data_IF_899222522063
#
_entry.id   IF_899222522063
#
_cell.length_a   1.000
_cell.length_b   1.000
_cell.length_c   1.000
_cell.angle_alpha   90.00
_cell.angle_beta   90.00
_cell.angle_gamma   90.00
#
_symmetry.space_group_name_H-M   'P 1'
#
loop_
_entity.id
_entity.type
_entity.pdbx_description
1 polymer ?
#
# COMPACT_ATOMS: atom_id res chain seq x y z
N UNK A 1 61.84 3.53 -12.75
CA UNK A 1 61.15 2.20 -13.46
C UNK A 1 61.75 1.09 -12.92
N UNK A 2 61.13 0.35 -12.46
CA UNK A 2 61.73 -1.28 -11.93
C UNK A 2 61.22 -2.36 -13.21
N UNK A 3 62.01 -2.35 -14.06
CA UNK A 3 61.91 -3.04 -15.03
C UNK A 3 61.81 -4.81 -14.05
N UNK A 4 60.72 -5.60 -14.20
CA UNK A 4 60.18 -6.77 -14.24
C UNK A 4 61.35 -7.41 -15.39
N UNK A 5 62.35 -8.01 -14.77
CA UNK A 5 63.45 -8.99 -15.72
C UNK A 5 63.40 -9.96 -14.62
N UNK A 6 62.51 -11.03 -15.76
CA UNK A 6 62.01 -12.18 -15.55
C UNK A 6 61.15 -12.61 -16.29
N UNK A 7 61.84 -13.80 -17.30
CA UNK A 7 61.37 -14.34 -18.47
C UNK A 7 60.38 -14.67 -18.69
N UNK A 8 59.28 -14.93 -17.64
CA UNK A 8 58.30 -15.66 -17.45
C UNK A 8 56.88 -14.68 -16.72
N UNK A 9 56.77 -13.84 -17.61
CA UNK A 9 55.40 -13.44 -17.70
C UNK A 9 54.53 -14.13 -18.04
N UNK A 10 54.18 -15.69 -17.39
CA UNK A 10 52.75 -15.53 -17.93
C UNK A 10 51.52 -14.85 -17.86
N UNK A 11 51.65 -14.43 -19.25
CA UNK A 11 50.41 -13.36 -19.76
C UNK A 11 49.44 -14.74 -20.19
N UNK A 12 47.80 -14.50 -19.96
CA UNK A 12 47.64 -15.82 -20.36
C UNK A 12 46.30 -15.48 -21.31
N UNK A 13 46.68 -15.70 -22.55
CA UNK A 13 45.90 -15.39 -23.72
C UNK A 13 44.61 -16.15 -23.49
N UNK A 14 43.34 -15.68 -23.19
CA UNK A 14 42.16 -16.23 -23.15
C UNK A 14 41.17 -15.30 -24.03
N UNK A 15 40.47 -15.92 -24.56
CA UNK A 15 39.40 -15.59 -25.64
C UNK A 15 38.45 -14.69 -24.90
N UNK A 16 37.99 -14.13 -23.74
CA UNK A 16 37.88 -13.00 -23.04
C UNK A 16 38.29 -12.73 -22.04
N UNK A 17 38.06 -11.59 -21.38
CA UNK A 17 38.31 -10.65 -20.22
C UNK A 17 38.65 -11.24 -18.76
N UNK A 18 39.36 -11.60 -18.49
CA UNK A 18 39.64 -12.10 -16.76
C UNK A 18 40.16 -11.10 -15.81
N UNK A 19 39.36 -10.89 -15.22
CA UNK A 19 39.32 -10.13 -13.67
C UNK A 19 39.27 -10.63 -12.15
N UNK A 20 39.83 -9.83 -11.28
CA UNK A 20 40.08 -10.02 -10.50
C UNK A 20 40.56 -11.29 -9.25
N UNK A 21 41.80 -11.53 -10.23
CA UNK A 21 42.41 -12.73 -9.69
C UNK A 21 42.80 -12.35 -8.10
N UNK A 22 42.27 -13.57 -6.77
CA UNK A 22 42.58 -13.92 -5.69
C UNK A 22 43.54 -15.32 -5.38
N UNK A 23 44.37 -15.24 -4.52
CA UNK A 23 45.43 -16.11 -4.72
C UNK A 23 44.56 -17.34 -2.81
N UNK A 24 44.79 -18.41 -3.43
CA UNK A 24 44.28 -19.12 -2.44
C UNK A 24 45.41 -18.93 -1.20
N UNK A 25 44.58 -19.18 0.19
CA UNK A 25 45.52 -18.80 1.56
C UNK A 25 46.86 -19.30 1.42
N UNK A 26 46.67 -20.98 0.88
CA UNK A 26 47.95 -21.85 0.69
C UNK A 26 49.54 -21.34 -0.40
N UNK A 27 48.86 -20.89 -1.16
CA UNK A 27 49.62 -19.88 -2.17
C UNK A 27 49.41 -20.52 -3.40
N UNK A 28 48.71 -21.66 -3.92
CA UNK A 28 48.98 -22.75 -4.80
C UNK A 28 48.09 -22.57 -5.64
N UNK A 29 46.73 -22.65 -5.43
CA UNK A 29 46.15 -21.74 -6.61
C UNK A 29 45.59 -20.06 -6.64
N UNK A 30 44.97 -19.78 -7.95
CA UNK A 30 44.65 -18.54 -8.23
C UNK A 30 43.38 -18.92 -8.61
N UNK A 31 42.09 -18.33 -8.42
CA UNK A 31 40.96 -17.38 -8.76
C UNK A 31 40.59 -16.44 -9.48
N UNK A 32 39.80 -16.58 -10.10
CA UNK A 32 39.70 -15.07 -10.94
C UNK A 32 38.12 -15.27 -11.65
N UNK A 33 37.67 -14.44 -11.99
CA UNK A 33 36.27 -13.97 -12.93
C UNK A 33 37.13 -14.12 -14.50
N UNK A 34 36.45 -15.19 -15.50
CA UNK A 34 36.56 -14.95 -16.59
C UNK A 34 35.44 -15.04 -17.53
N UNK A 35 34.85 -14.09 -18.50
CA UNK A 35 34.04 -14.28 -19.23
C UNK A 35 33.84 -15.34 -20.67
N UNK A 36 34.95 -16.21 -20.47
CA UNK A 36 35.66 -16.81 -21.52
C UNK A 36 34.54 -17.81 -22.14
N UNK A 37 33.14 -18.08 -21.75
CA UNK A 37 31.78 -18.85 -22.06
C UNK A 37 31.03 -17.95 -22.24
N UNK A 38 31.25 -16.51 -22.38
CA UNK A 38 30.56 -15.80 -22.37
C UNK A 38 29.71 -14.76 -21.13
N UNK A 39 30.24 -15.27 -20.11
CA UNK A 39 29.92 -14.68 -19.17
C UNK A 39 30.49 -14.78 -17.70
N UNK A 40 31.00 -13.54 -16.98
CA UNK A 40 31.91 -13.81 -15.93
C UNK A 40 31.57 -14.90 -14.94
N UNK A 41 32.43 -16.08 -14.69
CA UNK A 41 32.19 -16.71 -13.60
C UNK A 41 33.33 -16.93 -12.87
N UNK A 42 33.49 -17.62 -11.74
CA UNK A 42 34.65 -18.26 -11.14
C UNK A 42 35.59 -19.02 -11.87
N UNK A 43 36.44 -19.09 -11.96
CA UNK A 43 37.45 -20.11 -12.19
C UNK A 43 39.03 -20.02 -11.58
N UNK A 44 39.58 -21.45 -11.64
CA UNK A 44 40.62 -21.67 -10.74
C UNK A 44 41.82 -22.48 -11.13
N UNK A 45 43.25 -22.32 -11.15
CA UNK A 45 43.82 -23.24 -11.28
C UNK A 45 45.55 -22.98 -10.77
N UNK A 46 46.05 -24.13 -10.76
CA UNK A 46 47.02 -24.05 -10.00
C UNK A 46 48.61 -23.09 -10.45
N UNK A 47 48.63 -22.48 -9.27
CA UNK A 47 50.11 -21.49 -9.94
C UNK A 47 51.66 -21.75 -10.19
N UNK A 48 51.17 -23.14 -10.40
CA UNK A 48 52.49 -23.88 -11.55
C UNK A 48 52.01 -24.39 -12.60
N UNK A 49 50.37 -24.22 -13.01
CA UNK A 49 50.25 -24.77 -14.06
C UNK A 49 48.66 -23.94 -14.36
N UNK A 50 49.37 -23.01 -15.33
CA UNK A 50 47.95 -21.65 -15.25
C UNK A 50 46.89 -23.13 -16.70
N UNK A 51 48.04 -23.46 -17.26
CA UNK A 51 46.59 -24.10 -18.48
C UNK A 51 45.60 -25.28 -17.87
N UNK A 52 46.33 -25.70 -16.65
CA UNK A 52 44.60 -26.35 -15.95
C UNK A 52 43.74 -26.01 -14.94
N UNK A 53 43.16 -24.86 -16.15
CA UNK A 53 42.20 -23.85 -15.39
C UNK A 53 40.79 -24.97 -15.70
N UNK A 54 40.12 -24.49 -14.28
CA UNK A 54 38.78 -25.16 -13.61
C UNK A 54 37.99 -24.45 -13.40
N UNK A 55 36.53 -24.36 -14.34
CA UNK A 55 35.33 -23.71 -13.32
C UNK A 55 34.89 -24.05 -12.25
N UNK A 56 34.65 -23.02 -11.59
CA UNK A 56 34.26 -23.31 -9.67
C UNK A 56 33.07 -23.18 -10.39
N UNK A 57 32.88 -21.99 -10.84
CA UNK A 57 31.28 -21.37 -11.06
C UNK A 57 30.63 -21.79 -12.54
N UNK A 58 28.98 -22.04 -12.70
CA UNK A 58 28.65 -22.35 -14.07
C UNK A 58 27.33 -21.78 -14.06
N UNK A 59 27.11 -20.25 -13.37
CA UNK A 59 26.03 -19.41 -13.91
C UNK A 59 25.98 -18.95 -15.24
N UNK A 60 24.54 -18.89 -16.17
CA UNK A 60 24.39 -18.66 -17.46
C UNK A 60 23.69 -17.10 -17.31
N UNK A 61 22.70 -16.68 -16.34
CA UNK A 61 22.10 -15.13 -16.55
C UNK A 61 22.71 -14.29 -16.78
N UNK A 62 23.42 -13.97 -15.42
CA UNK A 62 23.98 -13.06 -15.29
C UNK A 62 25.82 -12.96 -14.88
N UNK A 63 26.71 -11.92 -14.81
CA UNK A 63 27.82 -12.00 -14.44
C UNK A 63 28.57 -12.16 -13.03
N UNK A 64 29.00 -12.83 -12.55
CA UNK A 64 29.52 -12.76 -11.42
C UNK A 64 30.62 -11.86 -10.95
N UNK A 65 30.83 -11.03 -10.21
CA UNK A 65 30.88 -10.16 -9.65
C UNK A 65 31.94 -9.88 -8.14
N UNK A 66 32.87 -8.90 -8.05
CA UNK A 66 33.72 -8.61 -6.82
C UNK A 66 33.92 -9.79 -6.21
N UNK A 67 34.71 -10.77 -6.74
CA UNK A 67 35.11 -11.82 -6.26
C UNK A 67 36.28 -11.23 -5.02
N UNK A 68 36.96 -12.43 -4.11
CA UNK A 68 37.49 -12.26 -2.88
C UNK A 68 37.19 -13.55 -2.32
N UNK A 69 38.50 -13.75 -1.49
CA UNK A 69 38.89 -14.75 -0.74
C UNK A 69 39.47 -14.48 0.55
N UNK A 70 38.60 -15.28 1.71
CA UNK A 70 38.79 -15.11 2.86
C UNK A 70 39.91 -15.63 3.58
N UNK A 71 40.76 -15.71 4.55
CA UNK A 71 42.17 -16.73 5.23
C UNK A 71 41.74 -18.24 4.88
N UNK A 72 40.74 -18.37 5.22
CA UNK A 72 40.10 -20.25 5.30
C UNK A 72 39.59 -20.68 4.15
N UNK A 73 39.89 -19.95 3.09
CA UNK A 73 39.73 -20.02 1.68
C UNK A 73 38.14 -20.08 1.43
N UNK A 74 37.25 -19.63 2.04
CA UNK A 74 36.32 -19.23 1.49
C UNK A 74 35.66 -18.23 0.27
N UNK A 75 35.55 -18.23 -0.63
CA UNK A 75 34.99 -17.65 -1.94
C UNK A 75 34.18 -16.63 -1.45
N UNK A 76 34.01 -15.50 -1.93
CA UNK A 76 32.34 -14.51 -1.54
C UNK A 76 32.83 -14.14 -2.98
N UNK A 77 31.62 -13.45 -4.06
CA UNK A 77 31.39 -13.01 -4.31
C UNK A 77 29.85 -12.62 -4.65
N UNK A 78 29.25 -11.61 -5.78
CA UNK A 78 28.34 -11.50 -5.93
C UNK A 78 27.24 -12.01 -7.53
N UNK A 79 26.81 -12.26 -7.50
CA UNK A 79 25.57 -12.82 -8.38
C UNK A 79 24.46 -12.38 -8.23
N UNK A 80 23.76 -11.85 -9.36
CA UNK A 80 21.90 -11.50 -9.67
C UNK A 80 21.72 -10.77 -8.54
N UNK A 81 22.61 -9.26 -8.01
CA UNK A 81 22.27 -8.52 -6.71
C UNK A 81 22.41 -9.22 -5.72
N UNK A 82 22.93 -10.33 -5.72
CA UNK A 82 23.09 -10.48 -3.84
C UNK A 82 24.23 -11.24 -3.80
N UNK A 83 24.81 -11.33 -2.28
CA UNK A 83 26.15 -11.93 -2.27
C UNK A 83 26.00 -13.54 -1.91
N UNK A 84 27.61 -14.34 -2.33
CA UNK A 84 26.89 -15.72 -2.10
C UNK A 84 28.50 -16.30 -1.55
N UNK A 85 28.28 -16.73 -0.45
CA UNK A 85 29.95 -17.55 -0.30
C UNK A 85 30.23 -18.72 -0.78
N UNK A 86 31.12 -19.50 -1.13
CA UNK A 86 31.74 -20.50 -1.94
C UNK A 86 32.76 -21.23 -0.94
N UNK A 87 32.83 -22.30 -0.60
CA UNK A 87 34.13 -22.84 -0.31
C UNK A 87 34.21 -24.25 -0.85
N UNK A 88 35.27 -24.73 -1.50
CA UNK A 88 36.29 -25.30 -2.48
C UNK A 88 35.17 -25.67 -3.86
N UNK A 89 34.98 -27.22 -4.06
CA UNK A 89 33.98 -27.25 -5.02
C UNK A 89 32.14 -27.12 -4.26
N UNK A 90 32.34 -26.54 -3.10
CA UNK A 90 30.58 -26.71 -2.78
C UNK A 90 29.51 -25.68 -3.65
N UNK A 91 28.86 -25.91 -3.28
CA UNK A 91 27.31 -25.43 -3.62
C UNK A 91 27.53 -23.82 -3.30
N UNK A 92 27.29 -23.03 -4.66
CA UNK A 92 27.47 -21.81 -3.34
C UNK A 92 26.46 -21.60 -3.15
N UNK A 93 26.58 -20.93 -1.71
CA UNK A 93 25.30 -20.56 -0.54
C UNK A 93 25.00 -18.18 -0.82
N UNK A 94 23.89 -18.74 -1.19
CA UNK A 94 23.48 -17.03 -0.71
C UNK A 94 23.14 -16.72 0.58
N UNK A 95 23.87 -15.55 0.95
CA UNK A 95 24.15 -14.75 2.54
C UNK A 95 22.58 -13.99 2.93
N UNK A 96 22.07 -14.49 3.59
CA UNK A 96 20.90 -13.30 3.77
C UNK A 96 21.37 -12.51 5.00
N UNK A 97 20.59 -11.82 4.75
CA UNK A 97 21.18 -10.18 5.37
C UNK A 97 20.20 -9.72 5.84
N UNK A 98 20.63 -10.12 7.30
CA UNK A 98 18.87 -9.25 8.09
C UNK A 98 19.64 -7.72 8.73
N UNK A 99 18.92 -6.52 7.82
CA UNK A 99 19.40 -5.53 8.33
C UNK A 99 18.41 -5.34 9.08
N UNK A 100 18.88 -5.33 10.77
CA UNK A 100 17.90 -5.37 11.81
C UNK A 100 18.14 -3.45 11.99
N UNK A 101 16.98 -2.72 11.60
CA UNK A 101 17.56 -1.11 11.62
C UNK A 101 16.82 -1.13 13.11
N UNK A 102 17.47 0.03 13.59
CA UNK A 102 17.20 0.28 14.71
C UNK A 102 16.09 2.22 14.39
N UNK A 103 15.46 1.91 13.68
CA UNK A 103 14.21 2.60 13.12
C UNK A 103 13.19 2.95 14.39
N UNK A 104 13.91 3.58 15.03
CA UNK A 104 12.92 4.47 16.18
C UNK A 104 12.02 4.99 15.26
N UNK A 105 11.05 4.75 15.31
CA UNK A 105 9.87 5.64 14.76
C UNK A 105 10.04 7.10 14.44
N UNK A 106 10.56 7.10 12.94
CA UNK A 106 10.57 8.60 13.03
C UNK A 106 9.27 9.46 12.50
N UNK A 107 8.84 9.64 13.70
CA UNK A 107 7.86 10.51 13.71
C UNK A 107 7.96 11.99 12.37
N UNK A 108 7.57 11.66 11.81
CA UNK A 108 7.95 12.81 10.82
C UNK A 108 6.30 13.71 11.06
N UNK A 109 6.82 15.21 11.31
CA UNK A 109 5.65 16.01 11.15
C UNK A 109 5.11 16.60 10.15
N UNK A 110 4.49 16.44 9.39
CA UNK A 110 3.77 16.77 8.06
C UNK A 110 2.86 17.38 7.95
N UNK A 111 3.28 18.86 7.68
CA UNK A 111 2.26 19.68 7.39
C UNK A 111 1.59 20.01 5.97
N UNK A 112 0.18 19.59 6.38
CA UNK A 112 -0.56 20.02 5.11
C UNK A 112 -1.08 21.48 4.95
N UNK A 113 -1.04 21.85 4.15
CA UNK A 113 -1.72 23.32 3.75
C UNK A 113 -2.88 23.29 2.93
N UNK A 114 -2.69 22.35 2.11
CA UNK A 114 -3.96 22.29 1.43
C UNK A 114 -4.37 20.66 0.85
N UNK A 115 -5.43 20.51 0.08
CA UNK A 115 -5.28 19.39 -0.69
C UNK A 115 -6.40 18.49 -0.01
N UNK A 116 -6.95 18.71 1.20
CA UNK A 116 -8.69 18.08 1.61
C UNK A 116 -9.25 17.75 0.44
N UNK A 117 -9.69 16.45 0.07
CA UNK A 117 -10.65 16.10 -0.62
C UNK A 117 -11.72 15.98 -0.22
N UNK A 118 -12.23 15.56 1.12
CA UNK A 118 -13.15 15.85 1.65
C UNK A 118 -13.20 16.16 3.17
N UNK A 119 -14.55 16.05 3.89
CA UNK A 119 -14.48 17.19 5.03
C UNK A 119 -15.63 16.76 5.63
N UNK A 120 -15.68 16.76 6.98
CA UNK A 120 -16.98 16.73 7.65
C UNK A 120 -16.62 17.24 9.28
N UNK A 121 -17.61 17.69 10.16
CA UNK A 121 -17.96 18.28 11.07
C UNK A 121 -18.43 17.49 12.14
N UNK A 122 -18.02 17.58 13.38
CA UNK A 122 -18.40 16.06 14.47
C UNK A 122 -19.76 17.13 15.05
N UNK A 123 -21.24 16.59 15.23
CA UNK A 123 -22.20 16.89 15.44
C UNK A 123 -22.14 17.73 16.80
N UNK A 124 -21.13 17.92 17.46
CA UNK A 124 -20.92 18.77 18.72
C UNK A 124 -19.99 19.93 18.56
N UNK A 125 -19.76 19.82 17.05
CA UNK A 125 -18.41 21.25 16.62
C UNK A 125 -16.96 20.85 17.14
N UNK A 126 -16.80 19.83 17.93
CA UNK A 126 -15.50 19.73 18.48
C UNK A 126 -14.60 19.19 17.70
N UNK A 127 -14.74 18.23 16.70
CA UNK A 127 -13.81 17.78 15.22
C UNK A 127 -14.18 18.14 14.34
N UNK A 128 -13.06 17.86 13.61
CA UNK A 128 -13.07 18.06 12.12
C UNK A 128 -12.46 16.40 11.33
N UNK A 129 -12.99 15.97 10.85
CA UNK A 129 -12.29 14.51 10.14
C UNK A 129 -12.16 15.11 8.24
N UNK A 130 -11.29 14.79 8.15
CA UNK A 130 -10.95 15.30 6.29
C UNK A 130 -10.10 14.26 5.73
N UNK A 131 -9.80 14.07 4.36
CA UNK A 131 -8.98 13.73 3.90
C UNK A 131 -8.00 14.72 3.36
N UNK A 132 -6.77 13.83 3.33
CA UNK A 132 -5.61 14.41 2.54
C UNK A 132 -4.80 13.10 2.14
N UNK A 133 -4.47 13.08 0.85
CA UNK A 133 -3.56 11.76 -0.12
C UNK A 133 -4.27 10.49 -0.13
N UNK A 134 -5.41 10.55 0.44
CA UNK A 134 -6.14 9.48 0.12
C UNK A 134 -6.60 8.92 2.00
N UNK A 135 -5.79 9.35 2.53
CA UNK A 135 -5.87 9.03 4.30
C UNK A 135 -7.10 10.05 5.22
N UNK A 136 -7.62 9.60 6.16
CA UNK A 136 -8.17 10.00 6.99
C UNK A 136 -7.89 10.60 8.30
N UNK A 137 -8.04 12.06 8.70
CA UNK A 137 -7.26 12.24 9.87
C UNK A 137 -8.71 13.12 10.37
N UNK A 138 -8.10 13.06 11.49
CA UNK A 138 -9.06 14.39 12.51
C UNK A 138 -8.48 15.21 13.43
N UNK A 139 -8.70 16.38 13.36
CA UNK A 139 -8.46 17.32 14.36
C UNK A 139 -9.12 18.04 15.16
N UNK A 140 -9.01 18.63 16.73
CA UNK A 140 -9.70 19.10 17.14
C UNK A 140 -10.01 20.54 16.76
N UNK A 141 -11.36 21.08 16.92
CA UNK A 141 -11.33 22.34 16.82
C UNK A 141 -10.77 23.57 17.73
N UNK A 142 -10.51 22.94 19.14
CA UNK A 142 -10.38 23.71 20.66
C UNK A 142 -8.57 23.60 20.60
N UNK A 143 -7.70 22.74 20.04
CA UNK A 143 -6.78 22.61 20.29
C UNK A 143 -5.69 22.22 19.19
N UNK A 144 -4.83 22.25 18.85
CA UNK A 144 -3.95 22.18 18.04
C UNK A 144 -3.51 20.53 17.80
N UNK A 145 -4.56 19.37 17.81
CA UNK A 145 -3.98 17.85 17.66
C UNK A 145 -4.57 17.47 16.64
N UNK A 146 -4.27 16.58 15.84
CA UNK A 146 -4.36 15.84 14.73
C UNK A 146 -3.87 14.41 14.85
N UNK A 147 -4.62 13.73 14.52
CA UNK A 147 -4.44 12.46 14.53
C UNK A 147 -5.07 12.02 13.39
N UNK A 148 -4.09 11.03 12.80
CA UNK A 148 -4.16 9.60 11.56
C UNK A 148 -4.83 9.20 11.99
N UNK A 149 -6.63 8.52 10.90
CA UNK A 149 -6.83 7.22 11.50
C UNK A 149 -6.44 6.62 10.63
N UNK A 150 -6.53 6.15 9.42
CA UNK A 150 -6.35 5.80 8.73
C UNK A 150 -4.97 5.35 8.34
N UNK A 151 -4.08 4.38 7.36
CA UNK A 151 -2.68 3.63 7.38
C UNK A 151 -2.74 3.14 6.43
N UNK A 152 -3.41 3.23 5.09
CA UNK A 152 -3.37 2.32 4.26
C UNK A 152 -2.21 2.96 2.62
N UNK A 153 -2.18 2.04 1.91
CA UNK A 153 -1.89 2.24 0.19
C UNK A 153 -2.90 2.62 -0.37
N UNK A 154 -4.58 2.53 -0.19
CA UNK A 154 -5.27 2.75 -0.43
C UNK A 154 -6.12 4.13 -0.56
N UNK A 155 -7.21 4.17 -1.32
CA UNK A 155 -7.80 5.50 -1.31
C UNK A 155 -9.16 5.30 -0.24
N UNK A 156 -9.02 6.80 0.63
CA UNK A 156 -10.70 6.69 1.11
C UNK A 156 -11.29 8.35 0.14
N UNK A 157 -12.30 7.81 0.75
CA UNK A 157 -13.86 8.96 0.45
C UNK A 157 -14.66 8.90 0.93
N UNK A 158 -15.52 9.90 0.80
CA UNK A 158 -16.67 10.27 1.43
C UNK A 158 -16.73 9.86 3.29
N UNK A 159 -16.13 11.10 3.79
CA UNK A 159 -16.85 11.19 5.19
C UNK A 159 -17.84 11.28 6.27
N UNK A 160 -17.93 10.56 6.98
CA UNK A 160 -19.40 11.07 7.91
C UNK A 160 -19.12 10.95 9.35
N UNK A 161 -20.01 11.66 9.86
CA UNK A 161 -19.71 11.51 12.20
C UNK A 161 -21.12 10.76 12.30
N UNK A 162 -21.08 9.87 13.15
CA UNK A 162 -22.27 9.34 13.56
C UNK A 162 -22.37 10.55 15.10
N UNK A 163 -23.62 10.44 15.07
CA UNK A 163 -24.22 11.63 16.17
C UNK A 163 -23.77 11.31 17.45
N UNK A 164 -23.04 9.71 17.66
CA UNK A 164 -22.17 9.51 18.88
C UNK A 164 -20.65 10.22 19.38
N UNK A 165 -20.60 11.38 18.16
CA UNK A 165 -19.49 11.75 18.01
C UNK A 165 -17.93 10.96 18.01
N UNK A 166 -17.84 9.83 17.93
CA UNK A 166 -17.32 9.06 18.41
C UNK A 166 -16.53 7.59 16.96
N UNK A 167 -17.48 7.88 15.98
CA UNK A 167 -17.95 7.17 15.22
C UNK A 167 -17.56 7.82 13.59
N UNK A 168 -16.93 7.50 12.92
CA UNK A 168 -16.35 7.74 11.28
C UNK A 168 -16.88 6.40 10.39
N UNK A 169 -17.45 7.23 9.08
CA UNK A 169 -18.08 6.16 8.42
C UNK A 169 -17.49 6.60 7.42
N UNK A 170 -16.35 6.31 6.43
CA UNK A 170 -15.60 6.51 4.93
C UNK A 170 -16.13 4.93 3.95
N UNK A 171 -15.63 5.27 2.91
CA UNK A 171 -15.10 4.25 1.33
C UNK A 171 -14.08 4.22 1.50
N UNK A 172 -13.27 2.78 1.06
CA UNK A 172 -12.08 2.63 0.92
C UNK A 172 -11.55 1.64 -0.45
N UNK A 173 -10.66 1.42 -0.89
CA UNK A 173 -10.25 0.67 -2.23
C UNK A 173 -9.82 -0.28 -1.76
N UNK A 174 -9.35 -0.55 -0.41
CA UNK A 174 -8.10 -1.58 0.45
C UNK A 174 -7.85 -2.98 -0.45
N UNK A 175 -9.64 -3.43 -0.91
CA UNK A 175 -9.66 -4.68 -1.06
C UNK A 175 -9.89 -4.69 -2.76
N UNK A 176 -9.30 -3.67 -3.80
CA UNK A 176 -9.86 -3.69 -5.16
C UNK A 176 -10.68 -2.97 -5.86
N UNK A 177 -12.04 -2.98 -4.97
CA UNK A 177 -13.11 -2.16 -5.12
C UNK A 177 -13.68 -0.83 -3.63
N UNK A 178 -14.56 -0.15 -4.11
CA UNK A 178 -15.21 0.58 -2.77
C UNK A 178 -16.02 -0.06 -2.07
N UNK A 179 -15.51 -0.34 -0.90
CA UNK A 179 -16.07 -0.53 0.39
C UNK A 179 -16.13 0.14 1.73
N UNK A 180 -17.45 0.10 2.32
CA UNK A 180 -17.75 1.00 3.59
C UNK A 180 -16.66 0.53 4.79
N UNK A 181 -16.29 1.33 5.36
CA UNK A 181 -15.65 0.91 7.04
C UNK A 181 -16.48 1.93 7.92
N UNK A 182 -15.92 1.29 9.18
CA UNK A 182 -16.28 2.15 10.42
C UNK A 182 -15.36 2.28 11.08
N UNK A 183 -14.77 3.27 11.61
CA UNK A 183 -13.77 3.26 12.45
C UNK A 183 -14.32 3.77 13.73
N UNK A 184 -14.01 3.38 15.07
CA UNK A 184 -14.73 3.56 16.53
C UNK A 184 -13.58 3.78 17.15
N UNK A 185 -13.85 4.44 18.58
CA UNK A 185 -13.02 5.00 19.61
C UNK A 185 -13.08 3.66 20.50
N UNK A 186 -12.19 2.93 20.84
CA UNK A 186 -12.41 1.39 21.22
C UNK A 186 -12.50 1.79 22.97
N UNK A 187 -11.75 2.63 23.43
CA UNK A 187 -12.05 3.32 25.02
C UNK A 187 -13.07 3.91 25.02
N UNK A 188 -14.31 3.92 26.52
CA UNK A 188 -15.33 4.53 26.40
C UNK A 188 -14.99 5.63 27.38
N UNK A 189 -14.35 5.83 27.86
CA UNK A 189 -13.21 7.16 28.58
C UNK A 189 -12.94 7.99 27.65
N UNK A 190 -12.68 7.94 26.66
CA UNK A 190 -12.30 8.89 25.00
C UNK A 190 -12.55 9.43 24.39
N UNK A 191 -13.28 10.44 24.78
CA UNK A 191 -14.72 11.27 24.01
C UNK A 191 -14.15 11.46 23.00
N UNK A 192 -13.04 11.90 22.22
CA UNK A 192 -12.88 12.15 20.75
C UNK A 192 -11.59 11.56 20.35
N UNK A 193 -11.23 11.83 18.85
CA UNK A 193 -10.64 10.71 18.14
C UNK A 193 -8.88 11.57 18.35
N UNK A 194 -8.50 13.09 18.66
CA UNK A 194 -7.48 13.45 18.29
C UNK A 194 -6.96 12.90 19.50
N UNK A 195 -7.36 12.51 20.55
CA UNK A 195 -6.98 12.02 22.02
C UNK A 195 -7.20 10.34 22.11
N UNK A 196 -7.42 9.50 21.34
CA UNK A 196 -8.38 8.30 21.22
C UNK A 196 -6.92 7.81 21.27
N UNK A 197 -6.82 6.59 21.91
CA UNK A 197 -5.43 6.23 22.18
C UNK A 197 -5.40 4.48 20.82
N UNK A 198 -6.50 4.05 20.99
CA UNK A 198 -7.14 2.52 19.99
C UNK A 198 -8.53 2.79 19.08
N UNK A 199 -8.60 2.91 18.05
CA UNK A 199 -9.47 3.05 17.24
C UNK A 199 -9.33 1.57 16.10
N UNK A 200 -10.44 1.57 16.10
CA UNK A 200 -11.00 0.10 15.98
C UNK A 200 -11.88 0.30 14.22
N UNK A 201 -11.35 -0.22 13.56
CA UNK A 201 -11.98 -0.22 12.24
C UNK A 201 -12.40 -1.74 11.98
N UNK A 202 -13.89 -1.99 11.40
CA UNK A 202 -14.78 -2.38 11.00
C UNK A 202 -15.37 -2.31 9.40
N UNK A 203 -14.98 -3.26 8.72
CA UNK A 203 -15.52 -3.29 7.24
C UNK A 203 -17.14 -4.21 7.21
N UNK A 204 -17.99 -2.75 6.45
CA UNK A 204 -19.17 -2.97 6.67
C UNK A 204 -19.47 -3.69 5.09
N UNK A 205 -20.54 -5.13 4.97
CA UNK A 205 -21.55 -5.76 4.22
C UNK A 205 -19.76 -5.90 2.78
N UNK A 206 -19.02 -6.81 3.75
CA UNK A 206 -18.05 -7.04 2.80
C UNK A 206 -18.02 -7.42 1.48
N UNK A 207 -17.16 -7.12 0.23
CA UNK A 207 -17.88 -7.50 -1.15
C UNK A 207 -16.72 -8.01 -2.24
N UNK A 208 -16.12 -8.95 -3.26
CA UNK A 208 -15.21 -8.58 -4.07
C UNK A 208 -15.72 -7.89 -5.66
N UNK A 209 -17.03 -7.65 -5.69
CA UNK A 209 -17.40 -7.45 -6.35
C UNK A 209 -18.07 -6.31 -7.20
N UNK A 210 -19.11 -6.10 -5.30
CA UNK A 210 -20.46 -4.44 -5.62
C UNK A 210 -19.34 -3.17 -4.36
N UNK A 211 -19.66 -2.27 -5.39
CA UNK A 211 -18.79 -1.22 -5.29
C UNK A 211 -19.96 -0.09 -4.06
N UNK A 212 -19.29 0.26 -3.00
CA UNK A 212 -20.30 1.32 -2.34
C UNK A 212 -19.40 2.06 -1.75
N UNK A 213 -20.10 3.31 -1.62
CA UNK A 213 -19.39 4.56 -1.81
C UNK A 213 -20.32 6.06 -0.86
N UNK A 214 -19.68 6.81 -0.75
CA UNK A 214 -20.67 7.83 0.39
C UNK A 214 -21.45 7.94 1.37
N UNK A 215 -21.11 7.14 2.18
CA UNK A 215 -22.24 7.16 3.36
C UNK A 215 -22.35 7.93 4.29
N UNK A 216 -23.52 8.26 5.06
CA UNK A 216 -24.31 9.16 5.70
C UNK A 216 -24.97 8.28 6.56
N UNK A 217 -24.38 8.73 7.77
CA UNK A 217 -25.27 8.21 9.22
C UNK A 217 -26.96 8.96 9.26
N UNK A 218 -27.97 8.02 9.66
CA UNK A 218 -29.01 8.51 10.42
C UNK A 218 -28.33 9.70 11.42
N UNK A 219 -29.93 10.39 11.10
CA UNK A 219 -30.22 11.39 12.66
C UNK A 219 -30.19 10.71 13.99
N UNK A 220 -30.55 9.57 14.06
CA UNK A 220 -30.23 8.27 15.22
C UNK A 220 -29.06 7.43 15.40
N UNK A 221 -28.01 7.69 14.37
CA UNK A 221 -27.08 6.81 14.39
C UNK A 221 -27.37 5.41 14.40
N UNK A 222 -28.61 5.00 13.65
CA UNK A 222 -28.65 3.58 14.38
C UNK A 222 -28.97 2.80 12.36
N UNK A 223 -28.61 3.73 11.61
CA UNK A 223 -28.27 3.25 10.10
C UNK A 223 -27.41 4.01 9.76
N UNK A 224 -27.07 3.70 8.56
CA UNK A 224 -26.45 4.13 7.71
C UNK A 224 -26.58 4.00 6.26
N UNK A 225 -26.94 5.38 5.48
CA UNK A 225 -27.03 5.03 3.83
C UNK A 225 -25.69 5.66 3.08
N UNK A 226 -26.26 4.67 2.06
CA UNK A 226 -24.78 4.37 1.17
C UNK A 226 -25.44 4.53 -0.63
N UNK A 227 -24.13 5.00 -1.41
CA UNK A 227 -24.86 4.28 -2.35
C UNK A 227 -23.98 3.54 -3.16
N UNK A 228 -24.78 1.98 -3.87
CA UNK A 228 -24.48 1.00 -4.24
C UNK A 228 -24.09 1.19 -5.36
N UNK A 229 -23.04 0.52 -6.40
CA UNK A 229 -23.09 0.58 -7.71
C UNK A 229 -23.26 1.69 -8.31
N UNK A 230 -23.06 2.80 -7.93
CA UNK A 230 -23.48 4.57 -8.30
C UNK A 230 -24.21 4.86 -8.33
N UNK A 231 -25.67 4.30 -8.62
CA UNK A 231 -26.77 4.57 -8.90
C UNK A 231 -27.86 3.96 -7.57
N UNK A 232 -27.74 3.23 -7.13
CA UNK A 232 -28.69 2.91 -6.11
C UNK A 232 -28.58 3.24 -4.81
N UNK A 233 -29.80 3.96 -4.35
CA UNK A 233 -29.70 4.54 -2.90
C UNK A 233 -29.56 2.96 -1.58
N UNK A 234 -29.01 2.98 -1.08
CA UNK A 234 -29.40 1.60 0.55
C UNK A 234 -29.18 2.03 1.29
N UNK A 235 -29.77 1.48 2.13
CA UNK A 235 -29.85 1.92 3.73
C UNK A 235 -29.47 0.34 4.53
N UNK A 236 -28.37 0.62 5.65
CA UNK A 236 -27.92 -1.13 6.11
C UNK A 236 -28.13 -0.27 7.95
N UNK A 237 -29.11 -1.28 8.70
CA UNK A 237 -29.31 -0.78 9.40
C UNK A 237 -28.06 -1.61 10.67
N UNK A 238 -27.75 -0.98 11.11
CA UNK A 238 -26.12 -1.02 11.89
C UNK A 238 -25.90 -1.99 12.84
N UNK A 239 -27.18 -2.26 13.70
CA UNK A 239 -27.23 -3.48 14.33
C UNK A 239 -27.78 -4.96 14.01
N UNK A 240 -28.77 -4.86 13.30
CA UNK A 240 -28.95 -6.12 12.10
C UNK A 240 -28.54 -6.50 11.29
N UNK A 241 -27.85 -5.64 10.85
CA UNK A 241 -26.92 -5.80 9.92
C UNK A 241 -27.73 -6.06 8.00
N UNK A 242 -29.20 -5.64 8.32
CA UNK A 242 -30.09 -5.80 7.56
C UNK A 242 -29.76 -4.40 6.45
N UNK A 243 -29.81 -5.09 5.20
CA UNK A 243 -30.10 -3.74 3.98
C UNK A 243 -30.98 -3.57 3.22
N UNK A 244 -31.78 -2.61 2.96
CA UNK A 244 -32.94 -2.24 2.11
C UNK A 244 -32.14 -1.12 0.92
N UNK A 245 -33.16 -1.25 0.05
CA UNK A 245 -32.99 -0.47 -1.12
C UNK A 245 -33.94 0.32 -1.40
N UNK A 246 -33.58 2.00 -1.29
CA UNK A 246 -34.69 2.93 -1.14
C UNK A 246 -34.66 3.18 -2.87
N UNK A 247 -33.98 3.22 -3.44
CA UNK A 247 -34.29 3.33 -5.75
C UNK A 247 -33.64 2.66 -6.06
N UNK A 248 -34.13 2.05 -7.00
CA UNK A 248 -34.02 0.92 -7.70
C UNK A 248 -33.02 1.20 -9.18
N UNK A 249 -31.96 2.82 -9.25
CA UNK A 249 -31.57 3.07 -9.95
C UNK A 249 -31.95 3.23 -11.45
N UNK A 250 -33.15 3.23 -11.33
CA UNK A 250 -33.49 3.21 -12.81
C UNK A 250 -34.20 4.87 -13.60
N UNK A 251 -33.85 5.72 -12.29
CA UNK A 251 -34.11 7.35 -12.56
C UNK A 251 -32.77 8.12 -12.60
N UNK A 252 -32.04 7.10 -11.94
CA UNK A 252 -30.45 7.58 -11.90
C UNK A 252 -29.56 8.01 -13.14
N UNK A 253 -28.99 9.01 -13.41
CA UNK A 253 -27.67 9.16 -14.20
C UNK A 253 -27.16 10.45 -14.17
N UNK A 254 -26.02 9.60 -13.87
CA UNK A 254 -24.68 10.95 -13.54
C UNK A 254 -23.47 10.51 -13.97
N UNK A 255 -22.99 11.54 -14.79
CA UNK A 255 -21.55 11.31 -15.83
C UNK A 255 -20.53 10.75 -14.82
N UNK A 256 -20.72 11.06 -13.32
CA UNK A 256 -19.62 11.30 -12.76
C UNK A 256 -20.04 10.34 -11.15
N UNK A 257 -21.53 9.70 -11.66
CA UNK A 257 -21.30 8.26 -10.99
C UNK A 257 -22.02 8.16 -9.53
N UNK A 258 -21.95 9.91 -9.05
CA UNK A 258 -22.07 10.72 -7.46
C UNK A 258 -23.86 10.73 -7.84
N UNK A 259 -24.31 10.97 -6.74
CA UNK A 259 -25.66 12.11 -6.96
C UNK A 259 -25.58 12.59 -4.94
N UNK A 260 -25.96 14.09 -5.38
CA UNK A 260 -26.61 14.04 -3.66
C UNK A 260 -27.58 13.69 -2.92
N UNK A 261 -27.71 13.19 -1.74
CA UNK A 261 -28.65 12.72 -1.02
C UNK A 261 -28.34 13.35 0.62
N UNK A 262 -29.93 13.41 1.11
CA UNK A 262 -29.68 13.59 2.66
C UNK A 262 -30.65 13.56 3.15
N UNK A 263 -30.37 12.79 4.73
CA UNK A 263 -31.67 12.64 5.78
C UNK A 263 -32.29 13.66 5.53
N UNK A 264 -33.71 13.62 6.05
CA UNK A 264 -34.42 14.95 6.61
C UNK A 264 -34.34 14.33 7.97
N UNK A 265 -34.43 15.88 9.23
CA UNK A 265 -33.95 15.21 10.31
C UNK A 265 -35.07 14.33 11.24
N UNK A 266 -36.56 14.49 10.82
CA UNK A 266 -36.65 12.96 11.56
C UNK A 266 -36.55 11.90 11.37
N UNK A 267 -35.33 11.69 10.50
CA UNK A 267 -34.87 10.33 9.56
C UNK A 267 -35.79 9.28 9.06
N UNK A 268 -36.87 10.07 8.88
CA UNK A 268 -38.44 9.43 7.33
C UNK A 268 -38.05 9.55 6.29
N UNK A 269 -37.39 10.42 5.41
CA UNK A 269 -36.78 11.03 4.34
C UNK A 269 -35.57 10.59 3.95
N UNK A 270 -35.38 10.77 2.73
CA UNK A 270 -34.71 11.25 1.75
C UNK A 270 -35.01 12.42 0.95
N UNK A 271 -34.04 13.66 0.57
CA UNK A 271 -33.82 14.43 -0.20
C UNK A 271 -32.56 13.93 -1.07
N UNK A 272 -33.05 14.12 -2.70
CA UNK A 272 -32.14 13.27 -3.40
C UNK A 272 -32.17 14.14 -4.45
N UNK A 273 -31.07 14.20 -5.02
CA UNK A 273 -30.59 14.59 -6.35
C UNK A 273 -31.02 13.31 -7.16
N UNK A 274 -32.13 14.10 -8.69
CA UNK A 274 -31.86 12.75 -9.87
C UNK A 274 -32.11 13.71 -11.14
N UNK A 275 -32.13 13.05 -12.27
CA UNK A 275 -32.44 13.39 -13.45
C UNK A 275 -33.39 12.40 -14.41
N UNK A 276 -34.50 13.08 -14.73
CA UNK A 276 -35.66 12.53 -15.00
C UNK A 276 -35.69 11.62 -16.15
N UNK A 277 -35.12 12.14 -17.07
CA UNK A 277 -34.92 11.79 -18.63
C UNK A 277 -33.17 12.11 -18.99
N UNK A 278 -32.53 11.32 -19.51
CA UNK A 278 -31.33 11.31 -20.39
C UNK A 278 -30.55 11.96 -20.47
N UNK A 279 -31.58 13.06 -21.58
CA UNK A 279 -31.37 14.19 -22.33
C UNK A 279 -31.11 15.24 -21.83
N UNK A 280 -31.57 15.51 -20.42
CA UNK A 280 -31.62 16.76 -19.63
C UNK A 280 -30.24 16.87 -18.96
N UNK A 281 -29.77 17.73 -19.20
CA UNK A 281 -28.57 18.14 -18.16
C UNK A 281 -28.84 18.50 -16.88
N UNK A 282 -29.84 19.06 -16.24
CA UNK A 282 -30.06 19.35 -15.21
C UNK A 282 -31.00 18.00 -14.62
N UNK A 283 -30.39 18.31 -13.35
CA UNK A 283 -31.22 17.12 -12.19
C UNK A 283 -32.18 17.79 -11.55
N UNK A 284 -32.52 17.64 -10.92
CA UNK A 284 -33.96 17.80 -10.40
C UNK A 284 -34.24 17.12 -8.25
N UNK A 285 -34.82 18.05 -7.91
CA UNK A 285 -35.24 17.31 -6.29
C UNK A 285 -36.20 16.41 -6.20
N UNK A 286 -35.50 15.26 -5.77
CA UNK A 286 -36.56 14.13 -5.33
C UNK A 286 -36.74 14.09 -3.95
N UNK A 287 -38.04 13.82 -3.70
CA UNK A 287 -38.20 12.98 -2.37
C UNK A 287 -38.76 11.51 -2.28
N UNK A 288 -37.81 10.90 -1.46
CA UNK A 288 -38.41 9.63 -1.13
C UNK A 288 -38.68 9.13 0.13
N UNK A 289 -39.64 8.55 0.63
CA UNK A 289 -39.93 7.78 1.86
C UNK A 289 -39.07 7.00 2.44
N UNK A 290 -38.36 6.90 3.49
CA UNK A 290 -37.78 5.59 3.79
C UNK A 290 -37.89 4.35 3.78
N UNK A 291 -39.41 4.10 3.86
CA UNK A 291 -40.00 2.99 3.60
C UNK A 291 -40.85 2.27 2.41
N UNK A 292 -40.76 3.30 1.24
CA UNK A 292 -41.19 3.23 0.30
C UNK A 292 -39.81 3.39 -1.30
N UNK A 293 -40.05 2.34 -1.77
CA UNK A 293 -38.70 2.09 -2.76
C UNK A 293 -39.04 2.52 -4.14
N UNK A 294 -39.72 3.82 -4.07
CA UNK A 294 -40.11 4.88 -5.20
C UNK A 294 -40.14 6.44 -4.75
N UNK A 295 -39.40 7.24 -5.37
CA UNK A 295 -39.25 8.35 -5.37
C UNK A 295 -41.11 9.30 -5.79
N UNK A 296 -41.48 9.92 -4.87
CA UNK A 296 -42.82 10.70 -5.22
C UNK A 296 -42.66 12.17 -5.80
N UNK A 297 -42.48 12.76 -6.81
CA UNK A 297 -42.60 13.82 -7.28
C UNK A 297 -43.85 14.76 -7.00
N UNK A 298 -43.31 15.79 -6.38
CA UNK A 298 -43.51 16.90 -5.93
C UNK A 298 -45.21 17.26 -6.64
#
# INVERSE_FOLDING_TARGET
SLGLVGSEMCIRDSAGEDRNPVLSPDGKSVYLLSERKGSFNVYSFPLDNAQDLKAVTSFKTHPVRFLSMSHGGTLCYAYDGEIYTQKDNATPQKINIDIVRDDQDKIADLTFTNGATSGTVSPDGKQIAFIVRGEVFVTSTDYATTKQITHTPAREAGLTFAPDNRTLAYASERNGNWQLFLAKIARKEEANFPNATIIEEEVLLPSATVERAYPQFSPDGKELAFIEERNRLMVINLDTKKVRQITDGSTWFSTDGNFDYQWSPDGKWFTLEFIGNRHDPYSDIGLSLIHISEPTRP
#
